data_IF_185360400381
#
_entry.id   IF_185360400381
#
_cell.length_a   1.000
_cell.length_b   1.000
_cell.length_c   1.000
_cell.angle_alpha   90.00
_cell.angle_beta   90.00
_cell.angle_gamma   90.00
#
_symmetry.space_group_name_H-M   'P 1'
#
loop_
_entity.id
_entity.type
_entity.pdbx_description
1 polymer ?
#
# COMPACT_ATOMS: atom_id res chain seq x y z
N UNK A 1 28.42 1.28 -8.75
CA UNK A 1 27.44 1.88 -9.51
C UNK A 1 26.22 1.29 -9.61
N UNK A 2 25.65 0.48 -8.08
CA UNK A 2 24.17 -0.01 -8.31
C UNK A 2 23.32 0.84 -8.40
N UNK A 3 22.59 0.89 -9.68
CA UNK A 3 21.43 1.30 -10.25
C UNK A 3 20.42 0.93 -9.13
N UNK A 4 19.14 1.97 -8.20
CA UNK A 4 18.94 1.56 -7.81
C UNK A 4 17.29 1.81 -8.42
N UNK A 5 17.24 0.01 -9.12
CA UNK A 5 16.08 0.21 -9.89
C UNK A 5 14.92 -0.21 -8.72
N UNK A 6 14.46 1.17 -8.12
CA UNK A 6 12.57 0.58 -8.11
C UNK A 6 11.80 -0.81 -7.96
N UNK A 7 12.41 -1.67 -7.11
CA UNK A 7 12.11 -2.90 -7.03
C UNK A 7 11.15 -3.17 -5.85
N UNK A 8 11.23 -2.07 -4.36
CA UNK A 8 10.10 -2.28 -3.95
C UNK A 8 9.10 -1.47 -4.09
N UNK A 9 8.74 -1.24 -5.21
CA UNK A 9 7.63 -0.98 -6.46
C UNK A 9 6.90 -2.47 -6.29
N UNK A 10 6.49 -2.84 -4.97
CA UNK A 10 5.67 -4.03 -5.15
C UNK A 10 3.83 -3.79 -5.19
N UNK A 11 4.13 -2.49 -5.25
CA UNK A 11 3.01 -1.77 -6.09
C UNK A 11 3.46 -0.80 -7.07
N UNK A 12 4.26 -0.92 -7.63
CA UNK A 12 4.37 -0.17 -8.80
C UNK A 12 4.12 -0.45 -10.67
N UNK A 13 3.72 -1.38 -10.64
CA UNK A 13 4.07 -2.30 -12.24
C UNK A 13 2.49 -2.74 -11.84
N UNK A 14 1.31 -3.27 -11.52
CA UNK A 14 -0.03 -3.53 -11.67
C UNK A 14 -1.01 -2.88 -12.47
N UNK A 15 -0.96 -1.81 -12.96
CA UNK A 15 -1.62 -1.39 -14.00
C UNK A 15 -1.03 -0.83 -15.20
N UNK A 16 0.10 -1.30 -15.88
CA UNK A 16 0.79 -1.74 -17.09
C UNK A 16 -0.04 -1.78 -18.12
N UNK A 17 -0.71 -1.06 -18.49
CA UNK A 17 -1.35 -0.86 -19.93
C UNK A 17 -2.34 -1.94 -20.11
N UNK A 18 -3.76 -1.45 -20.52
CA UNK A 18 -4.11 -2.04 -22.17
C UNK A 18 -5.31 -1.32 -22.09
N UNK A 19 -4.70 0.07 -23.39
CA UNK A 19 -5.95 0.70 -24.36
C UNK A 19 -7.03 0.69 -23.96
N UNK A 20 -7.64 1.80 -24.07
CA UNK A 20 -9.13 2.16 -24.92
C UNK A 20 -9.81 1.41 -25.28
N UNK A 21 -11.34 1.22 -24.62
CA UNK A 21 -12.29 1.88 -25.16
C UNK A 21 -13.26 1.78 -24.14
N UNK A 22 -14.25 3.16 -24.45
CA UNK A 22 -16.09 3.15 -23.88
C UNK A 22 -16.22 3.11 -22.40
N UNK A 23 -16.31 4.42 -21.71
CA UNK A 23 -16.94 4.54 -20.77
C UNK A 23 -18.50 4.11 -21.03
N UNK A 24 -19.08 3.51 -19.53
CA UNK A 24 -20.46 3.96 -19.35
C UNK A 24 -20.71 4.55 -18.36
N UNK A 25 -22.09 5.66 -18.95
CA UNK A 25 -22.19 6.70 -18.13
C UNK A 25 -22.17 6.19 -16.47
N UNK A 26 -22.22 7.14 -15.49
CA UNK A 26 -22.47 6.69 -14.23
C UNK A 26 -23.81 7.44 -13.94
N UNK A 27 -24.57 7.13 -13.46
CA UNK A 27 -26.03 7.36 -12.72
C UNK A 27 -25.71 7.98 -11.58
N UNK A 28 -25.20 8.83 -11.32
CA UNK A 28 -24.94 9.88 -10.17
C UNK A 28 -26.45 9.49 -9.15
N UNK A 29 -26.02 8.01 -8.24
CA UNK A 29 -26.83 8.20 -7.34
C UNK A 29 -26.17 8.78 -6.14
N UNK A 30 -26.35 9.92 -5.47
CA UNK A 30 -25.51 10.40 -4.62
C UNK A 30 -26.25 9.88 -3.25
N UNK A 31 -25.23 9.07 -2.23
CA UNK A 31 -25.35 8.65 -1.03
C UNK A 31 -24.28 9.28 -0.06
N UNK A 32 -24.61 10.84 0.32
CA UNK A 32 -24.44 11.32 1.05
C UNK A 32 -24.81 10.63 2.42
N UNK A 33 -24.30 9.36 3.08
CA UNK A 33 -23.62 9.23 4.07
C UNK A 33 -22.83 10.33 4.31
N UNK A 34 -22.73 10.96 5.60
CA UNK A 34 -21.72 11.73 6.08
C UNK A 34 -21.07 10.93 7.21
N UNK A 35 -19.94 10.29 6.62
CA UNK A 35 -19.09 9.50 6.78
C UNK A 35 -18.26 10.35 7.74
N UNK A 36 -18.45 10.56 9.22
CA UNK A 36 -17.90 10.64 10.41
C UNK A 36 -16.59 10.00 10.29
N UNK A 37 -16.55 8.64 9.77
CA UNK A 37 -15.68 7.56 9.84
C UNK A 37 -14.44 7.64 8.24
N UNK A 38 -14.82 8.75 7.74
CA UNK A 38 -14.11 8.60 6.21
C UNK A 38 -12.74 9.48 7.13
N UNK A 39 -12.56 10.52 8.16
CA UNK A 39 -11.91 11.69 8.03
C UNK A 39 -10.60 10.48 9.32
N UNK A 40 -11.25 9.67 9.89
CA UNK A 40 -9.80 9.26 10.64
C UNK A 40 -9.48 8.02 9.66
N UNK A 41 -10.44 7.34 8.63
CA UNK A 41 -9.82 6.54 7.74
C UNK A 41 -8.57 7.30 7.09
N UNK A 42 -9.18 8.60 6.45
CA UNK A 42 -7.91 9.30 5.77
C UNK A 42 -7.18 9.33 6.70
N UNK A 43 -6.92 9.91 7.56
CA UNK A 43 -5.60 10.19 8.33
C UNK A 43 -4.84 8.77 8.58
N UNK A 44 -5.43 7.73 8.76
CA UNK A 44 -4.50 6.16 8.64
C UNK A 44 -4.00 6.09 7.39
N UNK A 45 -5.02 6.22 6.65
CA UNK A 45 -4.53 6.12 4.96
C UNK A 45 -3.13 6.97 4.49
N UNK A 46 -3.05 8.41 5.43
CA UNK A 46 -2.22 8.83 4.88
C UNK A 46 -1.12 8.63 5.55
N UNK A 47 -1.00 8.47 6.86
CA UNK A 47 0.36 7.36 7.34
C UNK A 47 0.80 6.13 6.76
N UNK A 48 -0.07 5.33 6.17
CA UNK A 48 0.59 4.24 5.75
C UNK A 48 0.85 5.08 4.61
N UNK A 49 0.68 6.06 3.66
CA UNK A 49 1.04 6.40 2.64
C UNK A 49 2.17 7.19 2.89
N UNK A 50 2.74 7.88 4.02
CA UNK A 50 3.78 8.76 4.53
C UNK A 50 4.98 6.91 4.82
N UNK A 51 4.31 6.32 5.59
CA UNK A 51 5.45 4.71 5.64
C UNK A 51 5.78 4.56 4.39
N UNK A 52 5.01 3.77 3.51
CA UNK A 52 5.14 3.55 2.15
C UNK A 52 6.68 4.68 1.56
N UNK A 53 6.19 5.74 1.82
CA UNK A 53 7.24 6.47 0.94
C UNK A 53 8.45 6.80 1.76
N UNK A 54 8.85 6.70 2.87
CA UNK A 54 10.20 6.41 3.36
C UNK A 54 10.87 5.65 3.32
N UNK A 55 10.19 4.27 2.39
CA UNK A 55 10.99 3.05 2.07
C UNK A 55 11.34 3.15 0.66
N UNK A 56 10.69 4.07 -0.21
CA UNK A 56 11.36 4.16 -1.78
C UNK A 56 12.29 4.72 -2.17
N UNK A 57 12.69 5.48 -0.96
CA UNK A 57 14.18 6.36 -1.16
C UNK A 57 15.14 6.27 -0.45
N UNK A 58 15.74 4.87 -0.01
CA UNK A 58 16.01 4.95 1.06
C UNK A 58 18.03 5.61 0.62
N UNK A 59 17.80 6.78 1.45
CA UNK A 59 19.29 7.31 1.02
C UNK A 59 20.65 6.96 1.61
N UNK A 60 20.55 4.95 1.93
CA UNK A 60 21.32 4.18 2.63
C UNK A 60 22.38 3.79 1.32
N UNK A 61 23.68 3.76 1.90
CA UNK A 61 25.05 3.26 1.27
C UNK A 61 25.10 1.50 1.67
N UNK A 62 24.24 0.88 2.63
CA UNK A 62 24.51 -0.42 2.36
C UNK A 62 22.93 -0.96 2.84
N UNK A 63 23.10 -2.46 2.63
CA UNK A 63 21.80 -3.69 2.87
C UNK A 63 21.55 -3.26 4.55
N UNK A 64 22.58 -2.99 5.37
CA UNK A 64 21.73 -2.84 7.08
C UNK A 64 21.04 -1.67 7.06
N UNK A 65 21.58 -0.47 6.42
CA UNK A 65 21.04 0.85 6.66
C UNK A 65 19.45 0.49 5.62
N UNK A 66 19.38 -0.24 4.47
CA UNK A 66 18.47 -0.04 3.57
C UNK A 66 17.58 -1.02 4.51
N UNK A 67 17.71 -2.53 5.17
CA UNK A 67 17.22 -3.21 5.50
C UNK A 67 16.30 -1.95 7.64
N UNK A 68 17.00 -1.53 8.06
CA UNK A 68 16.84 -0.91 9.22
C UNK A 68 15.45 0.05 8.10
N UNK A 69 15.53 1.04 7.31
CA UNK A 69 14.50 2.00 6.78
C UNK A 69 13.28 1.11 6.54
N UNK A 70 13.50 0.04 5.84
CA UNK A 70 12.45 -0.94 5.24
C UNK A 70 11.66 -1.11 6.53
N UNK A 71 12.25 -1.72 7.46
CA UNK A 71 11.75 -2.21 8.95
C UNK A 71 11.01 -1.23 9.71
N UNK A 72 11.76 -0.02 9.88
CA UNK A 72 10.60 1.56 10.16
C UNK A 72 9.83 2.18 9.59
N UNK A 73 9.72 2.26 8.68
CA UNK A 73 8.47 2.70 7.47
C UNK A 73 7.51 1.41 7.58
N UNK A 74 7.92 0.30 7.16
CA UNK A 74 6.65 -0.81 7.07
C UNK A 74 5.93 -1.03 8.61
N UNK A 75 6.73 -1.02 9.58
CA UNK A 75 6.24 -1.47 11.27
C UNK A 75 5.40 0.03 11.63
N UNK A 76 5.95 1.17 10.95
CA UNK A 76 4.64 2.56 11.65
C UNK A 76 3.43 2.20 11.03
N UNK A 77 3.59 1.61 9.55
CA UNK A 77 2.46 1.62 8.80
C UNK A 77 1.36 0.61 9.83
N UNK A 78 1.33 -0.48 10.19
CA UNK A 78 1.22 -1.52 10.58
C UNK A 78 -0.23 -0.80 11.45
N UNK A 79 0.55 -0.14 12.62
CA UNK A 79 -0.86 0.40 13.43
C UNK A 79 -1.71 1.37 12.85
N UNK A 80 -1.23 1.49 11.86
CA UNK A 80 -2.48 2.26 10.74
C UNK A 80 -3.83 1.52 9.97
N UNK A 81 -3.51 0.35 9.79
CA UNK A 81 -3.91 -0.20 8.96
C UNK A 81 -4.37 -0.93 10.02
N UNK A 82 -4.11 -1.37 11.47
CA UNK A 82 -4.90 -1.96 12.50
C UNK A 82 -6.37 -0.76 13.04
N UNK A 83 -6.36 0.03 12.86
CA UNK A 83 -6.73 1.24 13.05
C UNK A 83 -7.91 1.41 11.81
N UNK A 84 -7.63 1.38 10.57
CA UNK A 84 -8.74 1.81 9.39
C UNK A 84 -9.45 0.65 9.28
N UNK A 85 -9.04 -0.33 9.63
CA UNK A 85 -9.89 -1.82 9.82
C UNK A 85 -10.90 -1.80 10.75
N UNK A 86 -10.81 -1.64 12.12
CA UNK A 86 -11.67 -0.92 12.78
C UNK A 86 -12.12 -0.37 12.49
N UNK A 87 -11.97 0.62 11.92
CA UNK A 87 -12.84 2.09 11.75
C UNK A 87 -13.90 1.33 10.48
N UNK A 88 -13.14 0.59 9.17
CA UNK A 88 -13.76 0.40 8.20
C UNK A 88 -14.76 -1.14 8.60
N UNK A 89 -14.97 -1.60 9.91
CA UNK A 89 -15.62 -2.52 10.47
C UNK A 89 -16.86 -2.03 11.13
N UNK A 90 -16.36 -0.75 11.75
CA UNK A 90 -17.28 -0.07 12.46
C UNK A 90 -18.68 0.42 11.54
N UNK A 91 -18.22 1.07 10.40
CA UNK A 91 -19.63 1.42 9.52
C UNK A 91 -19.79 0.25 8.38
N UNK A 92 -19.26 -0.79 8.42
CA UNK A 92 -19.71 -2.10 7.99
C UNK A 92 -19.34 -1.84 6.83
N UNK A 93 -18.22 -1.34 5.86
CA UNK A 93 -17.45 -1.32 4.57
C UNK A 93 -17.02 -2.53 5.04
N UNK A 94 -17.05 -3.21 4.45
CA UNK A 94 -16.91 -5.11 4.41
C UNK A 94 -15.74 -5.18 3.26
N UNK A 95 -16.15 -4.20 1.82
CA UNK A 95 -15.18 -4.39 0.87
C UNK A 95 -13.46 -3.57 1.24
N UNK A 96 -13.75 -2.56 2.12
CA UNK A 96 -12.58 -1.54 2.41
C UNK A 96 -11.80 -2.46 3.68
N UNK A 97 -12.91 -3.02 4.38
CA UNK A 97 -11.72 -3.93 5.72
C UNK A 97 -10.91 -5.02 4.70
N UNK A 98 -11.80 -5.91 4.32
CA UNK A 98 -10.95 -7.00 3.60
C UNK A 98 -9.63 -6.66 2.85
N UNK A 99 -9.58 -5.09 2.02
CA UNK A 99 -9.08 -4.75 1.38
C UNK A 99 -8.10 -4.49 1.85
N UNK A 100 -8.17 -3.91 3.25
CA UNK A 100 -7.11 -3.06 4.14
C UNK A 100 -6.50 -4.41 4.84
N UNK A 101 -6.97 -5.38 5.13
CA UNK A 101 -6.18 -7.08 5.74
C UNK A 101 -5.81 -7.27 4.87
N UNK A 102 -5.62 -7.78 3.63
CA UNK A 102 -5.24 -8.31 2.34
C UNK A 102 -3.44 -7.55 2.17
N UNK A 103 -3.39 -5.74 2.14
CA UNK A 103 -2.28 -5.24 2.50
C UNK A 103 -1.87 -5.48 3.70
N UNK A 104 -2.39 -5.30 4.78
CA UNK A 104 -1.78 -5.54 5.94
C UNK A 104 -1.21 -7.09 6.00
N UNK A 105 -1.65 -7.88 5.35
CA UNK A 105 -1.04 -9.49 5.50
C UNK A 105 0.18 -9.34 4.69
N UNK A 106 -0.09 -9.02 3.61
CA UNK A 106 1.08 -8.25 2.63
C UNK A 106 2.29 -8.01 3.45
N UNK A 107 2.41 -6.75 3.91
CA UNK A 107 3.19 -5.91 4.94
C UNK A 107 3.94 -6.62 5.61
N UNK A 108 3.48 -7.40 6.46
CA UNK A 108 3.24 -8.67 7.44
C UNK A 108 4.78 -9.23 6.86
N UNK A 109 4.11 -9.81 5.59
CA UNK A 109 4.57 -11.03 4.86
C UNK A 109 6.44 -10.40 4.49
N UNK A 110 6.06 -9.38 3.71
CA UNK A 110 7.61 -8.21 3.71
C UNK A 110 8.11 -7.86 4.88
N UNK A 111 7.66 -7.70 6.13
CA UNK A 111 8.93 -7.51 7.02
C UNK A 111 9.24 -8.59 7.69
N UNK A 112 8.58 -10.04 7.69
CA UNK A 112 9.54 -10.68 8.03
C UNK A 112 10.85 -11.83 6.62
N UNK A 113 9.97 -11.42 5.58
CA UNK A 113 11.21 -11.35 4.62
C UNK A 113 12.60 -10.73 4.80
N UNK A 114 12.24 -9.23 5.53
CA UNK A 114 13.60 -8.07 5.31
C UNK A 114 14.16 -8.83 6.90
N UNK A 115 13.38 -9.75 7.55
CA UNK A 115 14.20 -10.05 8.83
C UNK A 115 15.03 -11.32 8.86
N UNK A 116 14.31 -11.75 7.99
CA UNK A 116 15.31 -13.17 7.58
C UNK A 116 16.03 -13.71 6.64
N UNK A 117 16.14 -11.77 5.78
CA UNK A 117 17.09 -11.71 4.59
C UNK A 117 18.63 -11.79 5.04
N UNK A 118 19.76 -11.80 4.70
CA UNK A 118 20.75 -11.36 4.71
C UNK A 118 21.74 -10.82 3.89
N UNK A 119 20.93 -10.57 3.14
CA UNK A 119 21.49 -9.36 1.77
C UNK A 119 20.40 -8.91 0.95
N UNK A 120 20.18 -7.84 0.05
CA UNK A 120 19.57 -7.35 -0.76
C UNK A 120 19.01 -8.56 -1.61
N UNK A 121 19.87 -9.49 -2.45
CA UNK A 121 19.37 -10.36 -3.41
C UNK A 121 18.38 -11.23 -2.98
N UNK A 122 18.90 -11.66 -1.86
CA UNK A 122 17.88 -12.78 -1.20
C UNK A 122 16.36 -12.42 -0.66
N UNK A 123 16.77 -10.97 -0.34
CA UNK A 123 15.12 -10.22 -0.14
C UNK A 123 14.06 -10.19 -0.77
N UNK A 124 15.08 -9.81 -2.39
CA UNK A 124 14.43 -9.63 -3.48
C UNK A 124 13.81 -10.56 -4.30
N UNK A 125 14.69 -11.67 -3.76
CA UNK A 125 14.03 -13.04 -4.47
C UNK A 125 12.94 -13.61 -3.50
N UNK A 126 12.43 -13.19 -2.30
CA UNK A 126 11.75 -13.72 -1.23
C UNK A 126 10.42 -12.81 -1.54
N UNK A 127 10.63 -11.67 -1.97
CA UNK A 127 9.68 -10.54 -2.47
C UNK A 127 8.86 -11.16 -3.10
N UNK A 128 9.64 -11.38 -4.57
CA UNK A 128 9.23 -12.08 -5.79
C UNK A 128 8.41 -13.83 -5.36
N UNK A 129 8.63 -14.17 -4.57
CA UNK A 129 8.22 -15.14 -4.48
C UNK A 129 6.73 -14.91 -3.68
N UNK A 130 6.13 -14.18 -3.08
CA UNK A 130 4.85 -13.86 -2.06
C UNK A 130 4.09 -13.69 -3.36
N UNK A 131 4.29 -13.99 -4.79
CA UNK A 131 3.17 -14.19 -5.66
C UNK A 131 1.95 -12.84 -4.71
N UNK A 132 1.52 -11.98 -4.99
CA UNK A 132 0.49 -11.32 -3.89
C UNK A 132 -0.13 -10.63 -5.57
N UNK A 133 -0.87 -11.32 -6.11
CA UNK A 133 -2.14 -10.84 -6.71
C UNK A 133 -3.15 -10.08 -6.62
N UNK A 134 -3.58 -10.79 -5.39
CA UNK A 134 -4.79 -10.58 -4.38
C UNK A 134 -4.91 -8.80 -3.51
N UNK A 135 -3.09 -9.31 -2.91
CA UNK A 135 -2.77 -8.08 -2.24
C UNK A 135 -2.45 -6.93 -3.04
N UNK A 136 -1.86 -6.70 -4.53
CA UNK A 136 -2.01 -5.90 -5.42
C UNK A 136 -3.19 -5.26 -6.07
N UNK A 137 -4.25 -6.24 -6.47
CA UNK A 137 -5.56 -5.37 -6.34
C UNK A 137 -6.13 -4.59 -5.30
N UNK A 138 -5.85 -5.37 -4.12
CA UNK A 138 -6.76 -4.68 -2.77
C UNK A 138 -5.79 -3.25 -2.70
N UNK A 139 -4.84 -3.07 -3.06
CA UNK A 139 -3.94 -1.81 -3.12
C UNK A 139 -4.42 -1.15 -3.84
N UNK A 140 -4.70 -1.09 -4.82
CA UNK A 140 -5.46 -0.66 -6.17
C UNK A 140 -6.60 0.08 -6.10
N UNK A 141 -7.49 -1.14 -5.30
CA UNK A 141 -8.74 -0.46 -4.66
C UNK A 141 -8.66 0.57 -3.95
N UNK A 142 -7.78 0.42 -2.81
CA UNK A 142 -7.68 1.23 -1.81
C UNK A 142 -7.28 2.26 -2.36
N UNK A 143 -6.47 2.26 -3.42
CA UNK A 143 -5.37 3.93 -3.89
C UNK A 143 -6.53 4.49 -4.34
N UNK A 144 -7.67 3.84 -5.07
CA UNK A 144 -9.16 4.46 -5.71
C UNK A 144 -9.62 5.40 -4.46
N UNK A 145 -9.96 4.38 -3.72
CA UNK A 145 -10.53 5.06 -2.46
C UNK A 145 -9.98 5.84 -2.21
N UNK A 146 -8.46 5.97 -2.17
CA UNK A 146 -8.17 6.96 -0.83
C UNK A 146 -8.03 8.39 -2.20
N UNK A 147 -8.04 8.45 -3.45
CA UNK A 147 -8.17 9.46 -4.13
C UNK A 147 -9.88 10.02 -4.17
N UNK A 148 -10.58 8.88 -4.32
CA UNK A 148 -12.12 9.51 -4.19
C UNK A 148 -12.24 9.88 -3.23
N UNK A 149 -12.03 9.28 -1.89
CA UNK A 149 -12.61 9.85 -0.71
C UNK A 149 -11.88 10.72 0.16
N UNK A 150 -10.62 10.69 -0.21
CA UNK A 150 -9.18 11.48 0.59
C UNK A 150 -8.69 12.61 0.39
N UNK A 151 -8.91 12.45 -1.73
CA UNK A 151 -8.16 13.67 -2.55
C UNK A 151 -6.85 13.59 -2.13
N UNK A 152 -5.61 12.07 -1.97
CA UNK A 152 -4.47 11.73 -2.02
C UNK A 152 -4.09 10.07 -2.47
N UNK A 153 -3.26 10.21 -3.40
CA UNK A 153 -3.04 8.66 -3.31
C UNK A 153 -2.01 7.92 -2.11
N UNK A 154 -2.16 6.69 -2.11
CA UNK A 154 -1.70 5.92 -0.93
C UNK A 154 -0.25 5.45 -1.67
N UNK A 155 -0.29 4.98 -2.86
CA UNK A 155 1.06 5.28 -3.87
C UNK A 155 1.40 6.30 -4.73
N UNK A 156 2.26 7.61 -4.26
CA UNK A 156 2.31 8.48 -4.84
C UNK A 156 3.19 7.76 -6.53
N UNK A 157 2.48 7.60 -7.45
CA UNK A 157 3.23 6.78 -8.53
C UNK A 157 4.62 8.03 -8.73
N UNK A 158 5.48 7.31 -8.67
CA UNK A 158 6.43 8.04 -9.08
C UNK A 158 6.64 8.53 -10.90
N UNK A 159 7.04 9.87 -10.69
CA UNK A 159 7.06 9.83 -12.37
C UNK A 159 8.41 9.16 -13.02
#
# INVERSE_FOLDING_TARGET
MFKLVTMIAVVAAIAGCSSSDSAPSAESTTASASYTGSASVCADLQTIADADERTRDPAAQSWEQQRAVILDGRNSGLDAFDRAIGDAESVRDATLADDLEAVRAFTVDTIEAVRSSTNFDDFSAQIQALDSTAAAAAGERLNDYSIATCGFPLIADGP
#
